data_IF_138761260547
#
_entry.id   IF_138761260547
#
_cell.length_a   1.000
_cell.length_b   1.000
_cell.length_c   1.000
_cell.angle_alpha   90.00
_cell.angle_beta   90.00
_cell.angle_gamma   90.00
#
_symmetry.space_group_name_H-M   'P 1'
#
loop_
_entity.id
_entity.type
_entity.pdbx_description
1 polymer ?
#
# COMPACT_ATOMS: atom_id res chain seq x y z
N UNK A 1 -59.35 -13.36 7.26
CA UNK A 1 -59.26 -11.78 6.99
C UNK A 1 -57.55 -11.56 6.30
N UNK A 2 -56.45 -12.54 6.32
CA UNK A 2 -55.09 -12.13 5.63
C UNK A 2 -54.81 -12.00 4.60
N UNK A 3 -56.16 -12.88 3.64
CA UNK A 3 -55.68 -12.96 2.25
C UNK A 3 -56.24 -11.94 1.44
N UNK A 4 -56.88 -10.88 1.73
CA UNK A 4 -57.07 -9.76 1.39
C UNK A 4 -56.17 -8.85 1.25
N UNK A 5 -55.52 -8.56 1.97
CA UNK A 5 -54.13 -7.69 2.05
C UNK A 5 -52.57 -7.97 0.88
N UNK A 6 -52.82 -9.64 0.68
CA UNK A 6 -51.72 -9.89 -0.20
C UNK A 6 -51.84 -9.41 -1.50
N UNK A 7 -53.68 -9.73 -2.17
CA UNK A 7 -53.65 -9.42 -3.23
C UNK A 7 -53.77 -8.07 -3.61
N UNK A 8 -53.72 -6.69 -2.72
CA UNK A 8 -54.11 -5.38 -3.28
C UNK A 8 -52.56 -4.89 -3.23
N UNK A 9 -51.35 -5.49 -2.75
CA UNK A 9 -49.97 -5.15 -2.83
C UNK A 9 -49.49 -5.83 -4.49
N UNK A 10 -50.35 -7.28 -4.91
CA UNK A 10 -49.93 -7.19 -5.98
C UNK A 10 -50.41 -6.43 -7.54
N UNK A 11 -51.67 -5.35 -7.33
CA UNK A 11 -52.42 -4.89 -7.83
C UNK A 11 -52.05 -3.34 -8.28
N UNK A 12 -50.73 -3.25 -7.69
CA UNK A 12 -49.55 -1.61 -7.64
C UNK A 12 -48.52 -2.00 -8.73
N UNK A 13 -48.00 -3.54 -9.02
CA UNK A 13 -47.19 -3.41 -9.60
C UNK A 13 -47.54 -3.87 -11.24
N UNK A 14 -47.76 -2.77 -12.03
CA UNK A 14 -47.82 -3.00 -13.21
C UNK A 14 -46.30 -3.36 -13.80
N UNK A 15 -45.74 -3.78 -13.47
CA UNK A 15 -44.30 -4.19 -14.39
C UNK A 15 -44.55 -5.14 -15.69
N UNK A 16 -43.55 -4.83 -16.78
CA UNK A 16 -43.85 -5.22 -18.14
C UNK A 16 -43.26 -6.48 -17.81
N UNK A 17 -43.63 -7.49 -18.68
CA UNK A 17 -43.05 -8.72 -18.76
C UNK A 17 -41.29 -8.69 -18.58
N UNK A 18 -40.87 -7.89 -19.23
CA UNK A 18 -39.20 -7.21 -19.65
C UNK A 18 -38.75 -6.52 -17.88
N UNK A 19 -39.50 -6.21 -17.73
CA UNK A 19 -39.24 -5.80 -16.04
C UNK A 19 -39.00 -6.49 -15.18
N UNK A 20 -39.84 -7.68 -14.86
CA UNK A 20 -39.48 -8.93 -14.17
C UNK A 20 -38.42 -10.12 -14.43
N UNK A 21 -37.71 -10.59 -15.27
CA UNK A 21 -36.62 -11.16 -16.26
C UNK A 21 -35.23 -10.35 -15.59
N UNK A 22 -35.58 -8.79 -15.10
CA UNK A 22 -34.35 -8.06 -15.12
C UNK A 22 -34.64 -8.35 -13.40
N UNK A 23 -36.00 -8.11 -12.61
CA UNK A 23 -35.82 -8.46 -11.38
C UNK A 23 -35.55 -9.51 -10.97
N UNK A 24 -35.53 -10.63 -11.91
CA UNK A 24 -35.44 -12.19 -11.32
C UNK A 24 -33.99 -12.50 -11.20
N UNK A 25 -33.12 -11.83 -12.91
CA UNK A 25 -31.65 -11.86 -13.11
C UNK A 25 -31.06 -11.23 -11.35
N UNK A 26 -31.15 -9.56 -11.18
CA UNK A 26 -31.00 -9.43 -10.46
C UNK A 26 -31.13 -10.06 -8.95
N UNK A 27 -31.78 -10.66 -8.87
CA UNK A 27 -31.93 -11.52 -7.28
C UNK A 27 -30.97 -12.58 -7.13
N UNK A 28 -31.07 -12.82 -8.50
CA UNK A 28 -30.03 -14.62 -9.00
C UNK A 28 -28.79 -14.01 -8.77
N UNK A 29 -28.30 -12.44 -9.26
CA UNK A 29 -26.95 -11.96 -8.82
C UNK A 29 -26.56 -11.76 -7.55
N UNK A 30 -27.60 -11.13 -6.84
CA UNK A 30 -27.02 -10.62 -5.29
C UNK A 30 -27.33 -12.50 -4.52
N UNK A 31 -27.90 -13.03 -4.72
CA UNK A 31 -28.06 -14.83 -4.04
C UNK A 31 -26.73 -15.42 -4.52
N UNK A 32 -26.19 -15.34 -5.38
CA UNK A 32 -24.68 -15.67 -6.02
C UNK A 32 -23.73 -15.26 -5.10
N UNK A 33 -23.46 -13.86 -5.17
CA UNK A 33 -22.49 -12.96 -4.72
C UNK A 33 -22.76 -13.18 -3.18
N UNK A 34 -23.84 -13.43 -2.21
CA UNK A 34 -24.04 -13.67 -1.10
C UNK A 34 -23.69 -15.26 -0.62
N UNK A 35 -24.27 -16.21 -1.92
CA UNK A 35 -23.48 -17.98 -1.55
C UNK A 35 -22.60 -17.74 -1.37
N UNK A 36 -21.35 -16.97 -2.45
CA UNK A 36 -19.93 -17.35 -2.37
C UNK A 36 -19.18 -16.02 -1.64
N UNK A 37 -19.88 -15.16 -0.80
CA UNK A 37 -19.43 -14.75 0.13
C UNK A 37 -19.34 -15.77 1.90
N UNK A 38 -20.86 -16.51 2.02
CA UNK A 38 -20.55 -16.89 3.19
C UNK A 38 -20.04 -18.66 2.90
N UNK A 39 -19.74 -19.12 1.98
CA UNK A 39 -19.03 -19.98 1.51
C UNK A 39 -17.49 -19.91 1.87
N UNK A 40 -16.74 -18.75 1.32
CA UNK A 40 -15.60 -17.83 1.65
C UNK A 40 -15.34 -17.91 2.95
N UNK A 41 -16.59 -17.51 4.02
CA UNK A 41 -15.96 -17.20 5.24
C UNK A 41 -16.14 -18.68 5.83
N UNK A 42 -17.00 -20.08 5.40
CA UNK A 42 -16.57 -21.03 6.15
C UNK A 42 -15.57 -21.89 6.21
N UNK A 43 -14.87 -21.67 4.68
CA UNK A 43 -13.51 -21.99 4.03
C UNK A 43 -12.19 -21.52 5.23
N UNK A 44 -12.73 -20.44 5.51
CA UNK A 44 -11.41 -20.00 6.49
C UNK A 44 -11.75 -20.53 8.35
N UNK A 45 -12.68 -20.79 8.18
CA UNK A 45 -13.17 -21.39 9.49
C UNK A 45 -12.71 -23.05 9.90
N UNK A 46 -12.30 -23.87 8.83
CA UNK A 46 -12.03 -25.07 8.53
C UNK A 46 -10.40 -25.49 8.77
N UNK A 47 -9.93 -24.71 8.34
CA UNK A 47 -8.23 -24.19 8.25
C UNK A 47 -7.71 -24.22 9.31
N UNK A 48 -8.37 -24.06 10.36
CA UNK A 48 -8.09 -24.49 12.11
C UNK A 48 -7.90 -25.95 12.37
N UNK A 49 -7.03 -26.34 11.75
CA UNK A 49 -6.13 -27.75 11.49
C UNK A 49 -5.94 -28.08 13.34
N UNK A 50 -6.46 -29.09 14.11
CA UNK A 50 -6.25 -29.15 15.26
C UNK A 50 -4.65 -29.98 15.82
N UNK A 51 -4.20 -29.29 16.48
CA UNK A 51 -2.48 -29.01 17.09
C UNK A 51 -2.81 -31.14 17.32
N UNK A 52 -1.61 -31.63 17.46
CA UNK A 52 -1.40 -32.64 17.66
C UNK A 52 -1.42 -33.23 19.93
N UNK A 53 -2.22 -33.68 19.89
CA UNK A 53 -1.76 -34.06 21.89
C UNK A 53 -0.29 -34.04 22.11
N UNK A 54 0.19 -32.92 22.43
CA UNK A 54 1.71 -32.65 23.36
C UNK A 54 1.36 -33.91 24.06
N UNK A 55 2.42 -34.91 24.20
CA UNK A 55 2.86 -35.85 25.57
C UNK A 55 3.83 -35.60 25.90
N UNK A 56 3.48 -34.76 27.14
CA UNK A 56 4.51 -34.00 27.98
C UNK A 56 4.24 -33.27 28.98
N UNK A 57 4.45 -33.58 30.41
CA UNK A 57 4.28 -33.16 31.33
C UNK A 57 4.70 -31.57 31.47
N UNK A 58 4.49 -30.97 30.93
CA UNK A 58 5.04 -29.12 31.10
C UNK A 58 3.69 -28.66 31.98
N UNK A 59 4.41 -28.32 32.81
CA UNK A 59 3.18 -27.77 33.75
C UNK A 59 3.04 -25.98 33.38
N UNK A 60 1.70 -25.94 33.47
CA UNK A 60 1.05 -24.99 33.39
C UNK A 60 1.38 -23.50 33.15
N UNK A 61 2.62 -23.38 34.30
CA UNK A 61 2.98 -22.80 34.93
C UNK A 61 4.59 -22.25 34.34
N UNK A 62 5.37 -23.25 33.74
CA UNK A 62 6.27 -23.27 32.78
C UNK A 62 5.95 -23.09 31.41
N UNK A 63 5.08 -23.05 30.96
CA UNK A 63 4.03 -22.55 29.56
C UNK A 63 4.23 -21.44 29.63
N UNK A 64 3.58 -20.76 30.75
CA UNK A 64 3.34 -19.21 31.06
C UNK A 64 4.52 -18.79 31.40
N UNK A 65 5.60 -18.73 32.09
CA UNK A 65 7.26 -18.56 32.27
C UNK A 65 8.02 -18.17 30.62
N UNK A 66 7.89 -19.39 29.86
CA UNK A 66 8.34 -19.60 28.29
C UNK A 66 8.04 -18.01 27.94
N UNK A 67 6.44 -17.85 27.95
CA UNK A 67 4.96 -16.87 27.01
C UNK A 67 6.15 -15.33 27.70
N UNK A 68 6.34 -15.78 29.13
CA UNK A 68 6.95 -14.10 29.46
C UNK A 68 8.32 -13.79 29.11
N UNK A 69 8.78 -14.69 29.05
CA UNK A 69 10.36 -14.71 28.84
C UNK A 69 10.76 -14.31 27.29
N UNK A 70 9.54 -15.28 26.51
CA UNK A 70 9.56 -14.80 24.76
C UNK A 70 9.03 -13.59 24.75
N UNK A 71 8.05 -12.73 25.44
CA UNK A 71 7.37 -11.43 25.77
C UNK A 71 8.08 -10.30 25.86
N UNK A 72 9.63 -10.71 26.86
CA UNK A 72 10.64 -9.72 26.96
C UNK A 72 11.91 -9.56 26.36
N UNK A 73 12.05 -11.12 25.60
CA UNK A 73 13.17 -10.79 24.44
C UNK A 73 13.08 -9.87 23.50
N UNK A 74 11.66 -9.92 23.53
CA UNK A 74 11.07 -9.05 21.91
C UNK A 74 10.92 -7.60 22.63
N UNK A 75 11.89 -6.80 22.88
CA UNK A 75 11.56 -5.36 23.48
C UNK A 75 12.25 -4.73 21.93
N UNK A 76 11.18 -4.16 21.50
CA UNK A 76 12.24 -3.51 20.19
C UNK A 76 12.84 -2.41 21.16
N UNK A 77 14.14 -2.33 20.61
CA UNK A 77 15.45 -1.46 20.63
C UNK A 77 15.03 -0.48 20.52
N UNK A 78 15.16 0.75 21.23
CA UNK A 78 14.70 2.04 20.82
C UNK A 78 14.87 1.95 19.55
N UNK A 79 14.19 2.54 18.28
CA UNK A 79 14.92 2.94 16.89
C UNK A 79 15.60 4.71 17.73
N UNK A 80 16.55 4.70 18.10
CA UNK A 80 17.81 5.64 17.99
C UNK A 80 17.09 6.64 16.76
N UNK A 81 16.52 7.51 15.99
CA UNK A 81 16.74 7.84 15.18
C UNK A 81 17.93 8.46 14.58
N UNK A 82 18.15 7.85 13.39
CA UNK A 82 19.54 7.76 12.33
C UNK A 82 19.99 9.56 12.79
N UNK A 83 20.95 9.14 13.30
CA UNK A 83 22.16 10.17 13.43
C UNK A 83 22.33 10.49 12.28
N UNK A 84 22.65 10.14 11.18
CA UNK A 84 23.27 10.29 10.16
C UNK A 84 22.04 10.36 8.72
N UNK A 85 22.15 11.89 8.22
CA UNK A 85 21.33 12.35 7.66
C UNK A 85 21.69 12.41 5.82
N UNK A 86 22.55 11.76 5.93
CA UNK A 86 23.17 11.28 4.84
C UNK A 86 22.39 10.94 3.76
N UNK A 87 21.94 11.47 2.43
CA UNK A 87 21.38 10.51 1.51
C UNK A 87 22.30 10.34 0.32
N UNK A 88 22.23 8.63 0.19
CA UNK A 88 22.10 8.05 -1.47
C UNK A 88 21.18 7.52 -2.40
N UNK A 89 21.84 8.11 -3.91
CA UNK A 89 20.60 7.90 -4.24
C UNK A 89 19.63 7.18 -4.74
N UNK A 90 18.69 6.84 -5.05
CA UNK A 90 17.62 5.58 -5.16
C UNK A 90 17.64 5.00 -6.59
N UNK A 91 18.64 5.29 -7.27
CA UNK A 91 18.57 4.61 -8.63
C UNK A 91 20.29 5.00 -9.08
N UNK A 92 20.91 4.17 -9.47
CA UNK A 92 21.70 3.68 -10.22
C UNK A 92 22.24 5.30 -11.17
N UNK A 93 21.29 5.47 -11.74
CA UNK A 93 21.75 6.56 -12.37
C UNK A 93 20.23 7.55 -12.14
N UNK A 94 20.37 8.98 -12.38
CA UNK A 94 19.36 9.87 -11.89
C UNK A 94 19.14 11.28 -12.96
N UNK A 95 18.60 10.19 -13.83
CA UNK A 95 17.79 11.41 -15.04
C UNK A 95 16.77 11.61 -14.65
N UNK A 96 16.53 13.56 -14.28
CA UNK A 96 15.35 13.95 -14.07
C UNK A 96 14.44 13.81 -15.43
N UNK A 97 13.10 13.53 -15.48
CA UNK A 97 12.07 13.18 -16.40
C UNK A 97 10.97 14.68 -16.27
N UNK A 98 11.04 15.14 -14.83
CA UNK A 98 9.90 15.67 -14.53
C UNK A 98 10.24 16.56 -13.41
N UNK A 99 10.83 17.44 -12.88
CA UNK A 99 10.81 18.17 -11.65
C UNK A 99 9.91 18.53 -10.66
N UNK A 100 10.12 18.48 -9.60
CA UNK A 100 9.44 18.73 -8.41
C UNK A 100 8.79 20.64 -8.81
N UNK A 101 7.12 20.81 -8.49
CA UNK A 101 6.87 21.96 -9.10
C UNK A 101 5.20 21.84 -8.14
N UNK A 102 5.61 22.53 -7.06
CA UNK A 102 4.29 22.64 -5.99
C UNK A 102 3.75 23.82 -6.32
N UNK A 103 3.82 24.51 -7.01
CA UNK A 103 3.42 25.86 -7.58
C UNK A 103 2.42 26.05 -8.75
N UNK A 104 2.43 25.17 -9.78
CA UNK A 104 1.72 24.78 -10.97
C UNK A 104 0.79 23.86 -11.41
N UNK A 105 -0.36 24.07 -10.74
CA UNK A 105 -0.93 22.71 -11.63
C UNK A 105 -1.18 22.28 -12.93
N UNK A 106 -1.11 21.11 -12.67
CA UNK A 106 -0.41 20.30 -14.31
C UNK A 106 -2.25 19.20 -14.51
N UNK A 107 -1.99 19.12 -16.00
CA UNK A 107 -3.50 18.61 -16.17
C UNK A 107 -2.48 16.96 -16.58
N UNK A 108 -2.74 16.09 -15.99
CA UNK A 108 -2.72 14.61 -16.39
C UNK A 108 -3.28 14.44 -17.49
N UNK A 109 -2.33 14.06 -18.83
CA UNK A 109 -2.79 13.62 -20.20
C UNK A 109 -3.67 12.14 -20.07
N UNK A 110 -3.29 11.94 -19.07
CA UNK A 110 -3.32 10.05 -18.78
C UNK A 110 -5.19 9.70 -18.29
N UNK A 111 -5.48 10.89 -17.42
CA UNK A 111 -6.62 11.11 -16.24
C UNK A 111 -7.67 12.03 -16.64
N UNK A 112 -7.11 13.17 -17.36
CA UNK A 112 -7.65 14.94 -17.45
C UNK A 112 -7.86 15.63 -16.11
N UNK A 113 -7.53 14.68 -15.17
CA UNK A 113 -6.74 15.25 -13.87
C UNK A 113 -6.33 16.88 -13.42
N UNK A 114 -6.56 17.89 -12.88
CA UNK A 114 -5.20 19.07 -12.26
C UNK A 114 -4.27 18.58 -11.09
N UNK A 115 -3.55 18.35 -10.85
CA UNK A 115 -2.73 18.21 -9.79
C UNK A 115 -1.42 19.12 -9.56
N UNK A 116 -0.84 19.39 -8.47
CA UNK A 116 0.35 19.56 -8.17
C UNK A 116 1.35 18.77 -8.44
N UNK A 117 2.93 18.73 -8.84
CA UNK A 117 3.60 17.80 -9.06
C UNK A 117 4.68 17.65 -7.70
N UNK A 118 3.87 17.78 -6.67
CA UNK A 118 5.02 17.33 -5.45
C UNK A 118 5.65 16.42 -5.11
N UNK A 119 6.20 15.47 -6.15
CA UNK A 119 7.36 14.61 -6.20
C UNK A 119 8.89 15.18 -7.56
N UNK A 120 9.47 14.25 -7.52
CA UNK A 120 10.47 14.19 -8.76
C UNK A 120 10.30 13.09 -9.22
N UNK A 121 10.34 13.01 -10.88
CA UNK A 121 10.05 11.84 -11.79
C UNK A 121 12.02 11.61 -12.20
N UNK A 122 12.15 10.59 -11.92
CA UNK A 122 13.86 10.34 -12.55
C UNK A 122 13.35 8.93 -13.09
N UNK A 123 14.13 9.18 -14.57
CA UNK A 123 13.81 7.93 -15.33
C UNK A 123 15.00 6.50 -15.01
N UNK A 124 14.07 5.45 -16.11
CA UNK A 124 14.90 4.24 -15.04
C UNK A 124 13.90 3.16 -16.03
N UNK A 125 14.75 2.01 -16.29
CA UNK A 125 14.22 1.02 -16.96
C UNK A 125 13.43 0.41 -16.15
N UNK A 126 12.34 -0.42 -16.49
CA UNK A 126 11.25 -1.06 -16.05
C UNK A 126 12.56 -2.51 -15.65
N UNK A 127 11.66 -2.57 -14.60
CA UNK A 127 12.72 -3.79 -13.29
C UNK A 127 13.97 -3.29 -13.25
N UNK A 128 14.46 -1.96 -12.78
CA UNK A 128 15.44 -1.59 -12.32
C UNK A 128 15.10 -1.66 -10.62
N UNK A 129 16.19 -1.77 -10.13
CA UNK A 129 16.53 -1.66 -8.82
C UNK A 129 16.19 -0.28 -8.46
N UNK A 130 15.36 0.04 -7.14
CA UNK A 130 15.47 1.02 -6.06
C UNK A 130 15.77 0.74 -5.07
N UNK A 131 16.46 1.71 -4.61
CA UNK A 131 17.41 1.66 -2.98
C UNK A 131 16.56 3.19 -2.03
N UNK A 132 16.84 2.66 -0.68
CA UNK A 132 16.15 3.34 -0.31
C UNK A 132 16.72 4.34 -0.10
N UNK A 133 17.18 6.09 0.39
CA UNK A 133 17.99 7.25 0.61
C UNK A 133 19.04 7.08 1.74
N UNK A 134 18.72 6.86 2.72
CA UNK A 134 19.19 6.42 4.19
C UNK A 134 18.10 5.51 4.69
N UNK A 135 18.88 5.09 6.02
CA UNK A 135 18.47 4.20 7.32
C UNK A 135 16.96 4.55 7.56
N UNK A 136 16.21 3.78 8.12
CA UNK A 136 14.95 4.12 7.89
C UNK A 136 13.80 3.05 8.27
N UNK A 137 12.61 3.16 8.72
CA UNK A 137 11.93 1.96 8.81
C UNK A 137 10.60 2.20 7.69
N UNK A 138 10.24 1.09 7.52
CA UNK A 138 9.38 1.09 6.11
C UNK A 138 7.88 1.16 6.78
N UNK A 139 6.88 2.48 6.44
CA UNK A 139 5.73 2.78 7.24
C UNK A 139 4.76 1.99 6.43
N UNK A 140 4.82 1.83 4.86
CA UNK A 140 3.68 1.11 4.46
C UNK A 140 4.57 0.30 3.07
N UNK A 141 3.75 -0.46 2.67
CA UNK A 141 4.25 -1.12 1.06
C UNK A 141 2.64 -1.12 0.44
N UNK A 142 2.09 -0.67 -0.50
CA UNK A 142 0.80 -0.80 -1.15
C UNK A 142 0.86 -0.70 -2.42
N UNK A 143 -0.45 -0.82 -2.89
CA UNK A 143 -1.21 -0.13 -4.63
C UNK A 143 -2.58 0.94 -4.27
N UNK A 144 -2.24 1.69 -4.23
CA UNK A 144 -3.12 3.32 -4.32
C UNK A 144 -3.98 3.02 -5.28
N UNK A 145 -3.84 2.78 -6.42
CA UNK A 145 -4.22 3.29 -7.93
C UNK A 145 -4.55 4.49 -7.89
N UNK A 146 -3.88 5.37 -7.57
CA UNK A 146 -2.98 7.02 -8.06
C UNK A 146 -1.83 6.76 -7.92
N UNK A 147 -0.81 6.20 -6.88
CA UNK A 147 0.42 6.19 -7.24
C UNK A 147 0.75 4.74 -7.71
N UNK A 148 -0.08 3.73 -7.83
CA UNK A 148 0.38 2.49 -8.26
C UNK A 148 0.78 2.07 -7.16
N UNK A 149 1.69 1.43 -7.31
CA UNK A 149 2.40 0.05 -6.33
C UNK A 149 3.67 1.21 -5.61
N UNK A 150 3.61 1.26 -4.41
CA UNK A 150 4.46 1.98 -3.33
C UNK A 150 5.24 1.79 -2.25
N UNK A 151 6.40 2.04 -1.92
CA UNK A 151 6.77 2.03 -0.87
C UNK A 151 6.80 3.55 0.48
N UNK A 152 6.69 3.74 1.45
CA UNK A 152 6.85 5.01 2.07
C UNK A 152 7.61 4.25 3.05
N UNK A 153 8.76 5.27 3.47
CA UNK A 153 9.69 4.69 4.39
C UNK A 153 10.27 6.20 5.31
N UNK A 154 10.32 6.03 6.73
CA UNK A 154 10.32 7.43 7.34
C UNK A 154 12.23 7.21 8.10
N UNK A 155 12.32 8.07 7.20
CA UNK A 155 13.95 8.35 7.43
C UNK A 155 14.32 9.31 8.73
N UNK A 156 13.74 9.25 10.16
CA UNK A 156 13.83 9.82 11.16
C UNK A 156 13.35 11.31 11.10
N UNK A 157 11.82 11.24 10.73
CA UNK A 157 11.11 12.26 10.66
C UNK A 157 11.10 12.49 9.21
N UNK A 158 11.40 12.50 8.50
CA UNK A 158 11.24 12.68 6.91
C UNK A 158 10.96 11.26 6.24
N UNK A 159 9.62 11.57 5.58
CA UNK A 159 8.90 10.47 5.25
C UNK A 159 9.11 10.82 3.46
N UNK A 160 9.63 9.57 3.19
CA UNK A 160 10.25 9.51 1.63
C UNK A 160 9.31 8.25 0.84
N UNK A 161 8.19 8.67 0.03
CA UNK A 161 7.57 7.83 -0.79
C UNK A 161 8.40 7.37 -2.23
N UNK A 162 8.49 5.89 -2.39
CA UNK A 162 8.75 5.71 -3.95
C UNK A 162 7.76 5.33 -4.30
N UNK A 163 7.15 6.13 -5.28
CA UNK A 163 6.17 5.33 -6.49
C UNK A 163 6.57 4.75 -7.87
N UNK A 164 5.12 4.42 -8.48
CA UNK A 164 5.41 4.03 -9.30
C UNK A 164 6.21 2.49 -9.76
N UNK A 165 6.26 2.16 -8.70
CA UNK A 165 6.95 0.46 -8.63
C UNK A 165 6.58 -0.66 -9.01
N UNK A 166 7.25 -1.58 -9.26
CA UNK A 166 6.61 -2.81 -9.69
C UNK A 166 5.63 -3.26 -8.34
N UNK A 167 4.89 -4.70 -8.62
CA UNK A 167 3.81 -5.16 -7.27
C UNK A 167 5.63 -6.15 -6.49
N UNK A 168 6.55 -6.19 -6.84
CA UNK A 168 7.39 -6.87 -6.61
C UNK A 168 8.16 -6.09 -5.41
N UNK A 169 7.99 -6.11 -3.78
CA UNK A 169 8.54 -5.67 -3.04
C UNK A 169 9.43 -6.54 -2.30
N UNK A 170 11.19 -6.04 -2.05
CA UNK A 170 11.99 -6.49 -1.24
C UNK A 170 11.64 -6.67 0.36
N UNK A 171 10.82 -5.43 0.70
CA UNK A 171 10.50 -5.62 2.21
C UNK A 171 8.68 -5.35 2.48
N UNK A 172 9.00 -4.95 4.10
CA UNK A 172 7.91 -4.95 3.98
C UNK A 172 7.29 -3.91 5.49
N UNK A 173 5.87 -3.61 5.54
CA UNK A 173 5.79 -2.56 6.56
C UNK A 173 6.39 -2.66 7.98
N UNK A 174 6.93 -1.77 8.62
CA UNK A 174 7.96 -2.62 10.18
C UNK A 174 8.93 -2.46 9.70
N UNK A 175 9.52 -3.49 8.79
CA UNK A 175 11.00 -3.63 8.51
C UNK A 175 12.31 -1.98 8.94
N UNK A 176 13.01 -2.63 9.43
CA UNK A 176 14.14 -1.34 8.87
C UNK A 176 14.78 -1.58 7.87
N UNK A 177 15.33 -0.68 7.66
CA UNK A 177 15.98 -0.32 5.95
C UNK A 177 17.51 0.68 6.37
N UNK A 178 18.50 0.07 5.34
CA UNK A 178 19.71 0.72 5.45
C UNK A 178 19.97 1.75 4.00
N UNK A 179 20.47 2.86 4.21
CA UNK A 179 21.30 3.47 3.06
C UNK A 179 21.63 2.48 1.95
N UNK A 180 21.20 2.78 0.83
CA UNK A 180 21.15 1.94 -0.32
C UNK A 180 21.08 0.34 -0.24
N UNK A 181 20.03 -0.11 0.50
CA UNK A 181 19.17 -1.58 0.48
C UNK A 181 18.32 -1.38 -0.94
N UNK A 182 18.26 -2.32 -1.28
CA UNK A 182 17.04 -2.32 -2.74
C UNK A 182 15.92 -2.76 -1.71
N UNK A 183 14.44 -1.57 -1.97
CA UNK A 183 13.31 -2.01 -1.33
C UNK A 183 12.43 -2.41 -2.72
N UNK A 184 12.60 -1.81 -3.83
CA UNK A 184 11.56 -2.65 -4.43
C UNK A 184 12.32 -2.58 -5.72
N UNK A 185 11.76 -2.33 -7.24
CA UNK A 185 11.62 -2.20 -8.65
C UNK A 185 10.77 -1.20 -9.28
N UNK A 186 11.45 -0.25 -10.13
CA UNK A 186 10.73 0.59 -11.21
C UNK A 186 9.59 -0.30 -12.01
N UNK A 187 8.31 0.16 -12.09
CA UNK A 187 7.22 -0.74 -12.71
C UNK A 187 6.98 0.49 -13.63
N UNK A 188 5.50 -0.06 -14.04
CA UNK A 188 4.30 1.36 -14.80
C UNK A 188 2.90 1.17 -14.02
N UNK A 189 3.12 1.46 -12.84
CA UNK A 189 1.82 0.83 -12.28
C UNK A 189 0.89 2.43 -11.47
N UNK A 190 1.52 3.43 -12.08
CA UNK A 190 0.78 4.87 -11.81
C UNK A 190 0.14 5.05 -12.71
N UNK A 191 -1.28 5.21 -13.00
CA UNK A 191 -1.89 5.46 -13.52
C UNK A 191 -2.18 6.94 -14.28
N UNK A 192 -1.71 7.76 -13.23
CA UNK A 192 -1.63 9.61 -13.42
C UNK A 192 -0.64 9.70 -14.65
N UNK A 193 0.37 9.13 -14.72
CA UNK A 193 1.99 8.97 -15.39
C UNK A 193 2.04 7.48 -16.45
N UNK A 194 0.77 7.23 -16.63
CA UNK A 194 1.20 6.12 -17.82
C UNK A 194 1.61 6.49 -19.18
N UNK A 195 1.29 7.61 -19.25
CA UNK A 195 2.24 8.34 -20.56
C UNK A 195 3.33 8.17 -20.68
N UNK A 196 4.25 8.69 -19.47
CA UNK A 196 5.83 8.60 -19.85
C UNK A 196 6.34 7.19 -19.61
N UNK A 197 7.87 7.40 -19.91
CA UNK A 197 8.39 6.23 -19.70
C UNK A 197 8.58 5.56 -18.28
N UNK A 198 8.79 4.37 -18.38
CA UNK A 198 9.04 4.01 -17.05
C UNK A 198 10.21 4.73 -16.20
N UNK A 199 9.52 5.11 -15.03
CA UNK A 199 10.14 5.86 -14.29
C UNK A 199 10.14 6.00 -12.48
N UNK A 200 10.73 6.17 -12.00
CA UNK A 200 11.02 6.30 -10.27
C UNK A 200 10.32 7.43 -10.26
N UNK A 201 8.86 7.57 -9.31
CA UNK A 201 7.99 8.92 -8.84
C UNK A 201 8.85 9.18 -7.34
N UNK A 202 9.11 10.42 -6.93
CA UNK A 202 10.15 10.01 -5.70
C UNK A 202 9.17 11.30 -5.19
N UNK A 203 8.83 11.27 -4.04
CA UNK A 203 8.20 12.32 -3.13
C UNK A 203 8.87 12.11 -1.74
N UNK A 204 9.46 13.79 -1.00
CA UNK A 204 10.19 13.82 0.00
C UNK A 204 9.02 14.69 0.77
N UNK A 205 8.72 14.03 2.46
CA UNK A 205 8.00 15.17 2.93
C UNK A 205 8.67 15.29 4.45
N UNK A 206 8.64 16.59 4.70
CA UNK A 206 9.07 16.95 6.38
C UNK A 206 8.48 18.08 6.80
N UNK A 207 7.65 17.42 7.97
CA UNK A 207 6.37 17.38 8.42
C UNK A 207 5.57 17.37 7.82
N UNK A 208 4.18 18.54 7.52
CA UNK A 208 3.64 18.19 6.47
C UNK A 208 3.64 18.89 5.08
N UNK A 209 5.06 19.45 4.84
CA UNK A 209 5.81 20.03 3.78
C UNK A 209 6.45 19.43 2.89
N UNK A 210 5.73 19.33 1.42
CA UNK A 210 6.51 18.54 0.61
C UNK A 210 8.38 18.97 0.05
N UNK A 211 8.84 18.81 -0.14
CA UNK A 211 10.15 19.46 -0.37
C UNK A 211 10.80 18.66 -1.59
N UNK A 212 11.68 19.55 -2.03
CA UNK A 212 11.97 19.09 -3.94
C UNK A 212 13.19 18.13 -3.77
N UNK A 213 12.95 16.85 -3.90
CA UNK A 213 13.99 15.83 -3.84
C UNK A 213 15.22 15.78 -4.71
N UNK A 214 15.49 17.21 -5.84
CA UNK A 214 16.25 17.81 -6.73
C UNK A 214 17.11 18.32 -5.38
N UNK A 215 16.70 19.41 -4.53
CA UNK A 215 17.83 19.64 -3.43
C UNK A 215 18.33 18.95 -2.47
N UNK A 216 17.16 18.19 -2.15
CA UNK A 216 18.11 17.20 -1.27
C UNK A 216 18.65 16.01 -1.74
N UNK A 217 18.94 15.31 -3.04
CA UNK A 217 20.55 14.76 -3.74
C UNK A 217 21.51 15.32 -3.99
N UNK A 218 21.21 16.74 -4.26
CA UNK A 218 21.98 17.94 -4.34
C UNK A 218 22.99 18.08 -3.51
N UNK A 219 21.99 18.22 -2.34
CA UNK A 219 23.03 18.48 -0.85
C UNK A 219 23.69 17.28 0.15
N UNK A 220 23.18 16.28 -0.28
CA UNK A 220 23.61 14.95 -0.10
C UNK A 220 23.20 14.69 1.55
N UNK A 221 22.00 15.45 2.11
CA UNK A 221 21.47 15.54 2.92
C UNK A 221 19.71 15.62 3.27
N UNK A 222 19.29 15.37 4.35
CA UNK A 222 17.98 15.36 4.51
C UNK A 222 17.91 16.70 5.18
N UNK A 223 16.70 17.10 5.06
CA UNK A 223 16.47 18.83 5.62
C UNK A 223 15.89 18.17 7.09
N UNK A 224 16.14 18.98 8.26
CA UNK A 224 15.97 19.24 9.75
C UNK A 224 13.71 18.93 9.25
N UNK A 225 13.27 17.60 10.04
CA UNK A 225 11.82 17.63 10.69
C UNK A 225 11.31 18.57 11.33
#
# INVERSE_FOLDING_TARGET
>A
MADRHFRSLFRALHLRREQWTFLLMALLCVSVIVGTALWTRQAEFARVTPTPPISGDISAAQLLQQSLDSAQTATPAPTTAPTNRSVTTPLESMTLLRPFDNTRMRQSSATGLWALHDAADYAGAEGAKVSAMADGTVINCADSGVFGAYAEIDHGGVLVRYANLSMLYAIRAGDPVRAGQTIGFIGRTMPEECDLPAHLHLRIVVGDTAVDPEKVLQSGVFPDP
#
